data_IF_143554222988
#
_entry.id   IF_143554222988
#
_cell.length_a   1.000
_cell.length_b   1.000
_cell.length_c   1.000
_cell.angle_alpha   90.00
_cell.angle_beta   90.00
_cell.angle_gamma   90.00
#
_symmetry.space_group_name_H-M   'P 1'
#
loop_
_entity.id
_entity.type
_entity.pdbx_description
1 polymer ?
#
# COMPACT_ATOMS: atom_id res chain seq x y z
N UNK A 1 -18.86 -12.89 3.21
CA UNK A 1 -18.02 -12.27 4.20
C UNK A 1 -18.43 -11.09 4.82
N UNK A 2 -17.90 -11.13 6.27
CA UNK A 2 -18.17 -10.25 7.10
C UNK A 2 -17.10 -9.08 7.20
N UNK A 3 -17.10 -7.76 7.15
CA UNK A 3 -15.78 -7.01 7.51
C UNK A 3 -14.77 -7.23 8.34
N UNK A 4 -14.88 -7.66 9.41
CA UNK A 4 -14.18 -8.58 9.95
C UNK A 4 -13.86 -9.60 9.75
N UNK A 5 -14.27 -10.69 8.97
CA UNK A 5 -13.33 -11.99 8.37
C UNK A 5 -12.59 -11.35 7.38
N UNK A 6 -13.05 -9.97 6.28
CA UNK A 6 -12.10 -9.37 5.43
C UNK A 6 -11.47 -8.75 5.80
N UNK A 7 -11.41 -8.23 7.08
CA UNK A 7 -10.31 -7.79 7.81
C UNK A 7 -9.05 -8.62 8.22
N UNK A 8 -9.73 -9.76 8.54
CA UNK A 8 -9.05 -10.62 9.13
C UNK A 8 -7.70 -11.46 7.68
N UNK A 9 -8.60 -11.59 6.82
CA UNK A 9 -7.82 -11.60 5.39
C UNK A 9 -6.86 -11.40 4.97
N UNK A 10 -7.07 -9.82 5.04
CA UNK A 10 -6.47 -8.68 4.73
C UNK A 10 -5.38 -8.97 5.64
N UNK A 11 -5.40 -8.98 6.96
CA UNK A 11 -4.08 -8.97 7.73
C UNK A 11 -2.81 -9.91 7.47
N UNK A 12 -3.66 -11.04 7.54
CA UNK A 12 -3.10 -12.61 7.13
C UNK A 12 -2.36 -12.37 5.76
N UNK A 13 -3.03 -12.04 4.61
CA UNK A 13 -1.96 -11.63 3.48
C UNK A 13 -1.16 -10.28 3.43
N UNK A 14 -1.84 -9.68 4.05
CA UNK A 14 -0.45 -8.58 4.48
C UNK A 14 0.84 -9.19 4.74
N UNK A 15 0.51 -9.39 6.20
CA UNK A 15 1.98 -10.19 6.98
C UNK A 15 3.13 -11.03 6.06
N UNK A 16 2.66 -11.89 5.57
CA UNK A 16 3.09 -12.61 4.26
C UNK A 16 3.38 -11.73 3.21
N UNK A 17 3.60 -10.63 3.23
CA UNK A 17 4.15 -9.57 1.77
C UNK A 17 5.20 -8.55 2.38
N UNK A 18 6.15 -8.36 1.61
CA UNK A 18 7.16 -7.26 2.02
C UNK A 18 7.02 -6.14 2.08
N UNK A 19 5.80 -6.12 0.48
CA UNK A 19 5.39 -4.40 0.31
C UNK A 19 3.92 -4.59 -0.02
N UNK A 20 3.08 -3.45 0.28
CA UNK A 20 2.15 -3.16 0.00
C UNK A 20 1.88 -2.02 -1.00
N UNK A 21 1.84 -1.63 -1.84
CA UNK A 21 1.14 -0.71 -3.35
C UNK A 21 -0.46 -0.31 -2.93
N UNK A 22 0.06 1.25 -3.54
CA UNK A 22 -1.47 1.78 -3.49
C UNK A 22 -1.30 2.93 -4.51
N UNK A 23 -2.23 4.01 -4.89
CA UNK A 23 -2.34 5.48 -5.24
C UNK A 23 -2.65 6.20 -4.44
N UNK A 24 -1.83 6.59 -3.25
CA UNK A 24 -1.95 7.72 -2.29
C UNK A 24 -2.84 6.41 -1.69
N UNK A 25 -2.28 5.41 -1.60
CA UNK A 25 -2.51 4.67 -0.18
C UNK A 25 -2.08 4.74 1.27
N UNK A 26 -2.23 6.29 1.61
CA UNK A 26 -2.23 6.88 2.94
C UNK A 26 -3.81 6.94 3.14
N UNK A 27 -4.57 7.34 1.57
CA UNK A 27 -5.77 7.16 2.16
C UNK A 27 -6.48 5.97 2.56
N UNK A 28 -6.49 5.10 1.55
CA UNK A 28 -7.10 3.39 2.02
C UNK A 28 -6.59 2.89 3.56
N UNK A 29 -5.16 3.08 3.95
CA UNK A 29 -4.78 3.20 5.28
C UNK A 29 -5.79 3.64 6.17
N UNK A 30 -5.62 4.82 6.04
CA UNK A 30 -6.69 5.76 7.04
C UNK A 30 -8.48 5.23 7.22
N UNK A 31 -8.58 4.67 6.35
CA UNK A 31 -9.82 4.02 5.85
C UNK A 31 -10.34 2.82 6.67
N UNK A 32 -9.03 1.98 6.64
CA UNK A 32 -9.02 0.21 6.81
C UNK A 32 -9.05 0.84 8.50
N UNK A 33 -7.74 1.45 9.10
CA UNK A 33 -8.23 1.74 10.34
C UNK A 33 -8.75 2.09 11.05
N UNK A 34 -9.57 3.41 10.07
CA UNK A 34 -10.78 3.77 11.09
C UNK A 34 -11.87 2.52 11.32
N UNK A 35 -11.95 1.62 9.75
CA UNK A 35 -13.31 0.50 9.88
C UNK A 35 -13.03 -0.82 11.10
N UNK A 36 -11.47 -0.64 11.42
CA UNK A 36 -10.95 -1.71 12.40
C UNK A 36 -11.22 -1.26 13.62
N UNK A 37 -11.13 0.17 13.75
CA UNK A 37 -11.34 0.68 15.51
C UNK A 37 -13.06 0.25 15.43
N UNK A 38 -13.40 0.51 14.52
CA UNK A 38 -15.57 0.70 14.38
C UNK A 38 -15.52 -0.70 14.69
N UNK A 39 -14.89 -1.53 13.77
CA UNK A 39 -15.09 -3.05 14.75
C UNK A 39 -14.46 -3.66 16.00
N UNK A 40 -13.80 -2.83 16.57
CA UNK A 40 -12.98 -3.27 17.46
C UNK A 40 -14.38 -2.60 19.09
N UNK A 41 -14.69 -1.64 18.73
CA UNK A 41 -16.06 -0.75 19.47
C UNK A 41 -17.06 -1.60 19.68
N UNK A 42 -17.50 -2.48 18.24
CA UNK A 42 -18.72 -3.78 18.28
C UNK A 42 -18.37 -4.88 19.20
N UNK A 43 -16.67 -5.24 20.14
CA UNK A 43 -16.58 -6.16 20.37
C UNK A 43 -16.02 -7.75 19.45
N UNK A 44 -15.88 -6.87 18.02
CA UNK A 44 -15.52 -8.27 17.09
C UNK A 44 -14.52 -9.02 17.27
N UNK A 45 -13.61 -8.46 18.25
CA UNK A 45 -12.11 -9.72 18.63
C UNK A 45 -11.77 -9.86 19.61
N UNK A 46 -11.64 -10.41 20.28
CA UNK A 46 -11.50 -11.24 22.02
C UNK A 46 -9.62 -10.66 22.58
N UNK A 47 -8.81 -9.96 21.50
CA UNK A 47 -7.52 -9.16 22.09
C UNK A 47 -7.31 -8.11 20.94
N UNK A 48 -8.44 -7.00 21.31
CA UNK A 48 -8.64 -5.89 21.03
C UNK A 48 -7.55 -4.82 20.34
N UNK A 49 -6.42 -5.03 21.09
CA UNK A 49 -5.48 -3.91 21.49
C UNK A 49 -4.30 -4.60 20.52
N UNK A 50 -4.23 -5.81 20.90
CA UNK A 50 -3.14 -6.81 19.56
C UNK A 50 -3.62 -6.55 17.70
N UNK A 51 -5.17 -6.47 17.52
CA UNK A 51 -5.33 -6.45 16.21
C UNK A 51 -5.03 -4.75 15.91
N UNK A 52 -5.54 -3.40 17.03
CA UNK A 52 -5.39 -2.49 16.23
C UNK A 52 -3.26 -2.27 16.06
N UNK A 53 -2.97 -3.01 17.11
CA UNK A 53 -1.17 -2.68 16.76
C UNK A 53 -0.64 -3.64 15.67
N UNK A 54 -0.93 -4.84 15.14
CA UNK A 54 -0.79 -5.69 13.88
C UNK A 54 -1.50 -4.65 12.91
N UNK A 55 -2.74 -3.80 12.77
CA UNK A 55 -2.92 -3.28 11.50
C UNK A 55 -1.74 -1.95 11.08
N UNK A 56 -1.76 -1.58 12.13
CA UNK A 56 -0.58 -0.11 12.20
C UNK A 56 0.64 -0.67 12.08
N UNK A 57 1.24 -1.66 12.33
CA UNK A 57 2.55 -2.26 11.91
C UNK A 57 2.55 -2.38 10.25
N UNK A 58 0.92 -3.37 9.64
CA UNK A 58 1.28 -3.65 8.00
C UNK A 58 1.23 -2.76 7.28
N UNK A 59 0.27 -1.73 7.91
CA UNK A 59 -0.15 -0.41 7.06
C UNK A 59 0.90 0.74 7.87
N UNK A 60 1.85 0.44 8.46
CA UNK A 60 3.27 1.52 8.60
C UNK A 60 4.12 1.49 7.28
N UNK A 61 4.52 2.89 7.37
CA UNK A 61 4.82 3.61 6.28
C UNK A 61 6.24 2.94 5.03
N UNK A 62 6.94 2.21 6.13
CA UNK A 62 8.07 1.77 5.63
C UNK A 62 7.58 0.69 4.49
N UNK A 63 6.83 -0.18 4.52
CA UNK A 63 6.07 -1.48 3.46
C UNK A 63 5.47 -0.58 2.60
N UNK A 64 5.49 1.09 2.23
CA UNK A 64 4.47 0.82 1.18
C UNK A 64 5.12 1.72 0.04
N UNK A 65 4.48 1.47 -1.04
CA UNK A 65 5.44 1.87 -2.14
C UNK A 65 3.94 2.52 -2.82
N UNK A 66 3.89 4.08 -2.36
CA UNK A 66 2.62 4.77 -2.80
C UNK A 66 3.44 5.43 -4.70
N UNK A 67 2.12 4.84 -5.26
CA UNK A 67 2.64 5.23 -7.37
C UNK A 67 2.22 6.61 -7.33
N UNK A 68 1.29 7.33 -6.52
CA UNK A 68 1.46 9.03 -6.48
C UNK A 68 1.98 9.49 -6.25
N UNK A 69 2.88 9.37 -5.27
CA UNK A 69 4.21 9.86 -4.94
C UNK A 69 5.45 9.78 -5.71
N UNK A 70 5.94 8.25 -6.48
CA UNK A 70 6.31 7.74 -7.21
C UNK A 70 6.26 8.48 -8.93
N UNK A 71 5.00 8.95 -9.15
CA UNK A 71 4.62 9.34 -10.30
C UNK A 71 4.69 10.85 -10.48
N UNK A 72 5.05 11.74 -9.42
CA UNK A 72 5.18 13.19 -9.42
C UNK A 72 6.22 13.11 -10.13
N UNK A 73 7.77 12.51 -10.62
CA UNK A 73 9.09 12.69 -11.27
C UNK A 73 8.20 12.66 -12.52
N UNK A 74 7.68 12.23 -12.93
CA UNK A 74 6.99 11.84 -14.46
C UNK A 74 5.66 12.76 -14.30
N UNK A 75 5.00 13.24 -14.05
CA UNK A 75 3.97 13.99 -14.04
C UNK A 75 4.07 15.47 -13.33
N UNK A 76 4.75 15.97 -12.74
CA UNK A 76 5.25 16.93 -12.10
C UNK A 76 4.37 17.57 -11.33
N UNK A 77 3.38 16.73 -11.11
CA UNK A 77 2.12 17.50 -9.99
C UNK A 77 1.89 15.97 -9.11
N UNK A 78 0.96 15.68 -8.09
CA UNK A 78 -0.38 15.19 -7.43
C UNK A 78 -1.14 14.71 -8.46
N UNK A 79 -1.19 13.58 -8.91
CA UNK A 79 -2.01 13.71 -9.78
C UNK A 79 -3.24 11.98 -10.05
N UNK A 80 -4.23 11.93 -10.68
CA UNK A 80 -5.47 10.78 -10.24
C UNK A 80 -4.30 9.65 -11.12
N UNK A 81 -4.87 8.58 -10.55
CA UNK A 81 -4.68 7.24 -11.00
C UNK A 81 -5.04 7.23 -12.26
N UNK A 82 -6.43 7.77 -12.69
CA UNK A 82 -6.50 7.44 -14.48
C UNK A 82 -5.31 8.56 -15.08
N UNK A 83 -4.98 9.41 -14.78
CA UNK A 83 -3.95 10.87 -15.16
C UNK A 83 -2.60 9.70 -15.54
N UNK A 84 -2.26 9.47 -14.48
CA UNK A 84 -0.89 8.63 -14.15
C UNK A 84 -0.76 7.45 -15.86
N UNK A 85 -2.02 6.96 -15.32
CA UNK A 85 -2.16 5.49 -15.95
C UNK A 85 -2.51 6.05 -17.81
N UNK A 86 -2.88 6.72 -17.94
CA UNK A 86 -3.67 7.45 -19.52
C UNK A 86 -1.62 7.78 -20.05
N UNK A 87 -1.05 8.69 -19.17
CA UNK A 87 0.44 9.21 -19.42
C UNK A 87 0.91 8.00 -19.49
N UNK A 88 1.27 7.32 -19.19
CA UNK A 88 2.17 5.75 -19.30
C UNK A 88 1.54 5.10 -20.37
N UNK A 89 0.34 4.71 -20.33
CA UNK A 89 -0.27 3.40 -21.19
C UNK A 89 -0.52 4.06 -22.27
N UNK A 90 -1.18 5.42 -22.45
CA UNK A 90 -1.81 5.81 -23.22
C UNK A 90 -3.45 5.86 -24.01
N UNK A 91 -3.93 4.79 -22.78
CA UNK A 91 -5.10 4.45 -22.88
C UNK A 91 -5.52 4.39 -21.29
N UNK A 92 -7.11 4.36 -20.78
CA UNK A 92 -7.66 4.70 -20.01
C UNK A 92 -8.59 3.33 -19.71
N UNK A 93 -8.99 3.28 -18.01
CA UNK A 93 -9.37 2.17 -17.84
C UNK A 93 -10.40 2.56 -16.56
N UNK A 94 -11.84 1.82 -16.40
CA UNK A 94 -12.78 1.82 -15.93
C UNK A 94 -12.63 2.11 -14.32
N UNK A 95 -12.00 3.54 -13.45
CA UNK A 95 -12.26 3.82 -12.88
C UNK A 95 -13.11 3.85 -11.61
N UNK A 96 -13.24 3.83 -10.42
CA UNK A 96 -13.88 3.59 -9.60
C UNK A 96 -14.30 2.08 -9.24
N UNK A 97 -13.93 1.19 -9.43
CA UNK A 97 -13.62 -0.40 -9.34
C UNK A 97 -12.93 -1.15 -8.81
N UNK A 98 -12.53 -1.26 -7.52
CA UNK A 98 -11.12 -1.44 -7.03
C UNK A 98 -10.48 -3.16 -7.25
N UNK A 99 -11.32 -3.60 -8.07
CA UNK A 99 -10.52 -4.25 -9.46
C UNK A 99 -9.86 -3.98 -10.22
N UNK A 100 -10.14 -3.17 -11.30
CA UNK A 100 -9.69 -2.70 -11.88
C UNK A 100 -8.97 -1.25 -11.56
N UNK A 101 -8.60 -0.82 -10.46
CA UNK A 101 -8.15 0.60 -9.47
C UNK A 101 -6.92 -0.58 -8.94
N UNK A 102 -7.12 -1.72 -8.76
CA UNK A 102 -5.39 -2.45 -8.57
C UNK A 102 -5.14 -3.16 -9.38
N UNK A 103 -5.74 -3.42 -10.44
CA UNK A 103 -4.96 -4.11 -11.63
C UNK A 103 -4.13 -2.28 -12.49
N UNK A 104 -4.89 -0.90 -12.59
CA UNK A 104 -4.36 -0.07 -12.67
C UNK A 104 -2.76 -0.10 -11.86
N UNK A 105 -2.74 0.24 -10.75
CA UNK A 105 -1.65 0.46 -9.85
C UNK A 105 -1.19 -0.85 -10.37
N UNK A 106 -1.12 -2.26 -9.92
CA UNK A 106 -0.31 -2.74 -10.53
C UNK A 106 0.80 -3.03 -12.00
N UNK A 107 0.04 -2.54 -13.15
CA UNK A 107 0.61 -2.27 -14.10
C UNK A 107 1.48 -1.08 -13.72
N UNK A 108 1.21 0.40 -13.07
CA UNK A 108 2.06 1.35 -12.94
C UNK A 108 2.83 0.86 -12.15
N UNK A 109 2.88 0.23 -11.03
CA UNK A 109 4.11 -0.83 -10.23
C UNK A 109 5.50 -1.05 -11.15
N UNK A 110 5.02 -2.05 -11.92
CA UNK A 110 6.00 -2.54 -12.66
C UNK A 110 6.33 -1.40 -13.42
N UNK A 111 5.65 -0.70 -14.35
CA UNK A 111 6.09 0.46 -15.10
C UNK A 111 7.27 0.80 -14.22
N UNK A 112 6.56 1.49 -13.23
CA UNK A 112 7.83 2.19 -12.51
C UNK A 112 9.11 1.46 -11.62
N UNK A 113 8.69 0.41 -11.51
CA UNK A 113 9.84 -0.54 -11.44
C UNK A 113 10.61 -0.74 -12.10
N UNK A 114 10.76 -1.31 -13.83
CA UNK A 114 11.49 -1.31 -15.09
C UNK A 114 12.15 0.16 -15.08
N UNK A 115 11.31 1.37 -14.76
CA UNK A 115 12.26 2.99 -15.30
C UNK A 115 13.19 2.93 -13.84
N UNK A 116 13.19 2.27 -13.15
CA UNK A 116 14.23 2.13 -11.91
C UNK A 116 14.01 3.51 -10.84
N UNK A 117 11.97 4.53 -11.16
CA UNK A 117 11.58 5.21 -10.19
C UNK A 117 11.64 4.76 -8.66
N UNK A 118 11.14 3.43 -8.78
CA UNK A 118 10.84 3.17 -7.12
C UNK A 118 12.12 1.43 -7.52
N UNK A 119 12.60 1.60 -5.90
CA UNK A 119 13.33 0.38 -6.01
C UNK A 119 12.84 -0.86 -6.23
N UNK A 120 13.86 -2.38 -6.43
CA UNK A 120 13.47 -3.34 -6.38
C UNK A 120 13.45 -3.82 -4.62
N UNK A 121 13.22 -5.21 -4.62
CA UNK A 121 12.72 -5.59 -3.01
C UNK A 121 14.17 -5.93 -2.62
N UNK A 122 15.15 -6.10 -3.65
CA UNK A 122 16.54 -6.21 -2.75
C UNK A 122 17.11 -5.34 -2.28
N UNK A 123 16.98 -3.80 -3.06
CA UNK A 123 17.36 -2.83 -2.92
C UNK A 123 16.93 -2.11 -1.70
N UNK A 124 15.33 -2.67 -1.14
CA UNK A 124 14.92 -1.86 0.05
C UNK A 124 15.32 -2.87 1.12
N UNK A 125 15.82 -3.96 0.88
CA UNK A 125 16.30 -5.45 2.08
C UNK A 125 17.48 -4.87 2.19
N UNK A 126 18.28 -4.27 1.17
CA UNK A 126 19.76 -3.78 1.31
C UNK A 126 19.76 -2.53 2.14
N UNK A 127 19.07 -1.63 1.82
CA UNK A 127 19.40 -0.15 2.38
C UNK A 127 18.35 -0.49 3.37
N UNK A 128 17.87 -1.49 3.81
CA UNK A 128 17.49 -1.98 5.64
C UNK A 128 18.84 -2.13 6.52
N UNK A 129 19.18 -3.13 6.21
CA UNK A 129 20.54 -3.80 6.28
C UNK A 129 21.75 -2.61 6.88
N UNK A 130 21.77 -2.22 6.14
CA UNK A 130 22.45 -0.98 6.18
C UNK A 130 22.39 -0.06 7.20
N UNK A 131 21.27 0.37 7.63
CA UNK A 131 20.74 1.42 8.49
C UNK A 131 21.05 0.54 9.84
N UNK A 132 20.10 -0.83 9.72
CA UNK A 132 20.38 -1.72 11.30
C UNK A 132 22.00 -1.62 11.63
N UNK A 133 23.00 -1.51 10.62
CA UNK A 133 24.38 -2.03 11.08
C UNK A 133 25.04 -0.38 11.29
N UNK A 134 24.33 0.75 10.80
CA UNK A 134 24.94 1.99 11.48
C UNK A 134 24.13 2.63 12.42
N UNK A 135 23.22 1.88 12.82
CA UNK A 135 22.00 2.43 14.09
C UNK A 135 22.46 1.50 15.28
N UNK A 136 23.58 0.29 15.07
CA UNK A 136 23.81 -0.64 16.66
C UNK A 136 24.84 -0.71 16.37
N UNK A 137 26.07 0.40 16.20
CA UNK A 137 27.36 0.72 16.47
C UNK A 137 27.56 2.38 17.17
#
# INVERSE_FOLDING_TARGET
YTLTQVINLFILNAMGNQIISGHNIYFDSSIIKANVLRELSKGAWTKEEKIFEVITEILHKCKHIDTMRSSITIMRKWSSLSDVYMKIFRRGFKAHNAKNDVQAVSEIYGWLLRKGIIPTLEELQQKAAEKESRNGA
#
